data_IF_965740041398
#
_entry.id   IF_965740041398
#
_cell.length_a   1.000
_cell.length_b   1.000
_cell.length_c   1.000
_cell.angle_alpha   90.00
_cell.angle_beta   90.00
_cell.angle_gamma   90.00
#
_symmetry.space_group_name_H-M   'P 1'
#
loop_
_entity.id
_entity.type
_entity.pdbx_description
1 polymer ?
#
# COMPACT_ATOMS: atom_id res chain seq x y z
N UNK A 1 17.03 12.75 -12.90
CA UNK A 1 16.92 11.35 -12.35
C UNK A 1 15.62 11.06 -13.65
N UNK A 2 15.21 11.33 -13.78
CA UNK A 2 14.11 10.43 -15.43
C UNK A 2 15.13 10.36 -16.70
N UNK A 3 16.08 11.31 -16.89
CA UNK A 3 16.97 11.17 -17.81
C UNK A 3 17.74 10.11 -17.67
N UNK A 4 19.00 9.87 -16.42
CA UNK A 4 19.26 9.05 -15.90
C UNK A 4 19.11 7.31 -15.90
N UNK A 5 17.26 7.48 -15.82
CA UNK A 5 16.95 6.26 -15.51
C UNK A 5 16.35 5.97 -16.79
N UNK A 6 16.50 6.48 -17.61
CA UNK A 6 15.86 6.22 -19.15
C UNK A 6 17.49 5.83 -20.21
N UNK A 7 18.39 6.71 -20.11
CA UNK A 7 19.57 5.90 -20.06
C UNK A 7 19.80 4.53 -19.72
N UNK A 8 20.00 4.25 -18.21
CA UNK A 8 19.76 3.08 -17.73
C UNK A 8 18.74 1.86 -18.40
N UNK A 9 17.63 2.56 -18.52
CA UNK A 9 16.52 1.31 -19.48
C UNK A 9 16.94 1.03 -20.46
N UNK A 10 17.73 1.97 -21.65
CA UNK A 10 17.97 1.58 -22.51
C UNK A 10 19.44 0.32 -22.69
N UNK A 11 19.85 0.49 -21.51
CA UNK A 11 21.00 -0.25 -21.85
C UNK A 11 21.03 -1.74 -21.47
N UNK A 12 19.54 -1.99 -21.03
CA UNK A 12 18.93 -3.67 -20.56
C UNK A 12 17.43 -3.81 -20.80
N UNK A 13 17.20 -5.19 -20.88
CA UNK A 13 15.82 -5.62 -21.14
C UNK A 13 14.94 -5.70 -19.71
N UNK A 14 15.30 -4.61 -18.52
CA UNK A 14 14.23 -4.87 -17.48
C UNK A 14 13.38 -3.56 -17.70
N UNK A 15 11.66 -4.41 -17.63
CA UNK A 15 11.10 -3.59 -17.77
C UNK A 15 11.40 -2.48 -16.37
N UNK A 16 11.47 -0.90 -16.70
CA UNK A 16 11.72 -0.30 -15.56
C UNK A 16 9.78 0.46 -15.36
N UNK A 17 9.82 0.61 -14.15
CA UNK A 17 8.60 1.12 -13.57
C UNK A 17 9.24 2.25 -12.72
N UNK A 18 8.84 3.70 -12.98
CA UNK A 18 8.90 4.88 -12.20
C UNK A 18 7.96 5.14 -11.71
N UNK A 19 7.69 5.97 -10.03
CA UNK A 19 7.12 6.53 -9.49
C UNK A 19 7.50 7.79 -8.69
N UNK A 20 6.64 8.41 -8.58
CA UNK A 20 6.74 10.09 -8.09
C UNK A 20 6.49 9.78 -6.62
N UNK A 21 7.22 9.92 -5.39
CA UNK A 21 6.53 9.97 -3.99
C UNK A 21 5.71 11.55 -3.77
N UNK A 22 4.96 11.75 -2.44
CA UNK A 22 3.87 12.76 -2.11
C UNK A 22 2.93 13.22 -3.12
N UNK A 23 2.89 12.38 -3.99
CA UNK A 23 1.51 13.02 -4.96
C UNK A 23 0.48 13.58 -4.39
N UNK A 24 -0.24 14.52 -4.54
CA UNK A 24 -1.23 14.97 -3.51
C UNK A 24 -2.87 15.20 -4.11
N UNK A 25 -2.26 15.44 -5.85
CA UNK A 25 -3.52 16.10 -6.67
C UNK A 25 -3.57 15.33 -8.15
N UNK A 26 -4.58 14.97 -8.34
CA UNK A 26 -4.63 14.36 -10.18
C UNK A 26 -3.72 15.63 -11.07
N UNK A 27 -3.65 16.73 -10.49
CA UNK A 27 -3.34 17.24 -11.54
C UNK A 27 -1.21 16.84 -11.61
N UNK A 28 -1.40 16.88 -10.17
CA UNK A 28 0.66 16.13 -9.98
C UNK A 28 0.94 14.81 -10.67
N UNK A 29 -0.21 13.79 -10.81
CA UNK A 29 -0.42 12.56 -11.19
C UNK A 29 -0.21 12.72 -12.61
N UNK A 30 -1.01 13.78 -13.17
CA UNK A 30 -0.58 13.65 -14.68
C UNK A 30 0.61 14.20 -15.15
N UNK A 31 1.23 15.51 -14.82
CA UNK A 31 1.86 15.99 -14.67
C UNK A 31 3.60 15.24 -14.50
N UNK A 32 3.55 14.59 -13.37
CA UNK A 32 4.72 13.55 -13.28
C UNK A 32 4.65 12.20 -14.32
N UNK A 33 3.63 11.58 -14.93
CA UNK A 33 3.05 10.58 -15.55
C UNK A 33 3.28 11.02 -16.99
N UNK A 34 3.15 12.39 -17.41
CA UNK A 34 3.37 12.69 -18.90
C UNK A 34 4.58 13.03 -19.04
N UNK A 35 5.49 13.53 -18.27
CA UNK A 35 6.91 13.61 -17.60
C UNK A 35 7.32 12.44 -17.71
N UNK A 36 7.08 11.51 -17.27
CA UNK A 36 8.19 10.11 -16.92
C UNK A 36 8.05 9.92 -18.72
N UNK A 37 6.76 9.58 -18.76
CA UNK A 37 6.54 9.33 -20.63
C UNK A 37 7.56 9.92 -21.75
N UNK A 38 7.43 11.28 -21.54
CA UNK A 38 8.51 12.24 -22.31
C UNK A 38 9.80 11.72 -22.20
N UNK A 39 10.47 10.99 -21.95
CA UNK A 39 11.84 10.59 -21.41
C UNK A 39 11.58 8.88 -22.07
N UNK A 40 9.94 8.34 -22.45
CA UNK A 40 10.40 7.09 -22.92
C UNK A 40 10.03 6.29 -21.66
N UNK A 41 10.09 6.44 -20.43
CA UNK A 41 9.64 5.65 -19.10
C UNK A 41 7.95 5.40 -19.02
N UNK A 42 8.08 4.31 -19.77
CA UNK A 42 6.23 4.27 -20.34
C UNK A 42 5.47 3.90 -19.24
N UNK A 43 5.98 3.17 -18.15
CA UNK A 43 5.48 3.11 -16.69
C UNK A 43 5.37 3.71 -15.73
N UNK A 44 4.59 4.87 -15.41
CA UNK A 44 4.77 5.50 -14.57
C UNK A 44 3.56 5.83 -13.75
N UNK A 45 3.85 5.58 -12.54
CA UNK A 45 3.05 5.48 -10.83
C UNK A 45 3.03 6.71 -10.08
N UNK A 46 2.83 6.50 -8.87
CA UNK A 46 2.77 7.61 -7.97
C UNK A 46 2.86 6.30 -6.36
N UNK A 47 2.91 6.77 -5.65
CA UNK A 47 3.20 6.84 -3.94
C UNK A 47 1.73 7.03 -3.39
N UNK A 48 1.05 6.75 -3.60
CA UNK A 48 -0.33 7.02 -2.32
C UNK A 48 0.24 7.21 -0.73
N UNK A 49 0.70 8.29 -0.12
CA UNK A 49 1.34 8.18 1.29
C UNK A 49 0.45 9.69 1.72
N UNK A 50 -0.09 10.58 0.87
CA UNK A 50 -0.86 11.82 1.12
C UNK A 50 -2.58 11.31 1.11
N UNK A 51 -3.22 11.53 1.97
CA UNK A 51 -4.77 11.11 2.38
C UNK A 51 -5.83 11.52 1.88
N UNK A 52 -5.16 12.69 0.73
CA UNK A 52 -6.01 13.37 -0.35
C UNK A 52 -5.38 12.14 -1.76
N UNK A 53 -4.52 11.83 -1.81
CA UNK A 53 -4.10 10.75 -2.98
C UNK A 53 -4.92 9.68 -2.63
N UNK A 54 -5.49 9.02 -1.64
CA UNK A 54 -6.12 7.88 -1.61
C UNK A 54 -7.62 8.35 -1.70
N UNK A 55 -7.88 9.35 -1.30
CA UNK A 55 -9.47 9.72 -1.29
C UNK A 55 -10.08 10.26 -2.88
N UNK A 56 -8.70 10.70 -3.25
CA UNK A 56 -9.38 10.88 -4.75
C UNK A 56 -8.69 9.82 -5.84
N UNK A 57 -8.09 8.83 -5.56
CA UNK A 57 -7.82 7.42 -6.24
C UNK A 57 -8.16 7.28 -7.40
N UNK A 58 -9.48 7.08 -7.44
CA UNK A 58 -10.25 6.96 -8.90
C UNK A 58 -10.30 8.07 -10.03
N UNK A 59 -9.45 9.34 -9.56
CA UNK A 59 -8.85 10.27 -10.51
C UNK A 59 -7.42 10.17 -11.09
N UNK A 60 -7.10 9.55 -9.80
CA UNK A 60 -5.40 9.43 -9.86
C UNK A 60 -5.44 8.68 -11.08
N UNK A 61 -5.88 7.30 -10.72
CA UNK A 61 -5.66 6.46 -11.89
C UNK A 61 -6.06 6.61 -13.18
N UNK A 62 -6.76 7.67 -13.80
CA UNK A 62 -7.13 8.07 -14.75
C UNK A 62 -5.05 8.29 -15.81
N UNK A 63 -4.65 8.56 -14.50
CA UNK A 63 -3.03 8.76 -15.02
C UNK A 63 -2.32 8.23 -14.83
N UNK A 64 -1.80 7.77 -13.78
CA UNK A 64 -0.91 6.58 -13.01
C UNK A 64 -1.52 5.02 -13.66
N UNK A 65 -0.43 4.28 -14.04
CA UNK A 65 -0.64 2.98 -14.30
C UNK A 65 -0.49 1.79 -13.04
N UNK A 66 0.22 2.37 -12.14
CA UNK A 66 0.37 1.36 -10.41
C UNK A 66 0.38 2.52 -9.85
N UNK A 67 -0.01 2.04 -8.47
CA UNK A 67 0.72 3.13 -7.28
C UNK A 67 0.95 1.92 -5.86
N UNK A 68 1.88 2.08 -5.09
CA UNK A 68 2.73 1.72 -4.03
C UNK A 68 2.16 3.22 -2.64
N UNK A 69 1.12 2.08 -1.77
CA UNK A 69 1.29 3.10 -0.66
C UNK A 69 2.27 3.00 0.35
N UNK A 70 2.56 4.18 0.72
CA UNK A 70 3.62 4.37 1.59
C UNK A 70 3.19 4.44 3.23
N UNK A 71 3.34 3.35 3.83
CA UNK A 71 1.97 3.20 5.15
C UNK A 71 2.71 4.14 5.90
N UNK A 72 3.65 4.58 6.06
CA UNK A 72 4.44 4.85 7.03
C UNK A 72 3.96 6.57 6.88
N UNK A 73 4.05 7.40 5.76
CA UNK A 73 3.78 8.56 5.71
C UNK A 73 2.43 8.71 5.63
N UNK A 74 1.11 7.32 5.00
CA UNK A 74 0.32 7.89 5.14
C UNK A 74 -0.06 7.96 6.48
N UNK A 75 0.01 7.02 7.22
CA UNK A 75 -0.31 6.85 8.79
C UNK A 75 0.22 8.30 9.65
N UNK A 76 1.43 8.30 9.40
CA UNK A 76 1.31 9.77 10.17
C UNK A 76 0.54 11.15 9.10
N UNK A 77 0.45 11.49 8.07
CA UNK A 77 -0.68 12.29 7.59
C UNK A 77 -2.01 11.67 8.09
N UNK A 78 -2.57 10.40 8.19
CA UNK A 78 -3.93 10.44 8.61
C UNK A 78 -3.99 10.64 9.99
N UNK A 79 -3.29 10.67 11.31
CA UNK A 79 -3.34 10.40 12.55
C UNK A 79 -2.61 11.65 12.64
N UNK A 80 -2.00 12.59 12.07
CA UNK A 80 -1.60 13.87 12.44
C UNK A 80 -0.41 13.85 13.71
N UNK A 81 0.05 12.69 13.68
CA UNK A 81 0.89 11.93 14.81
C UNK A 81 2.75 12.03 14.05
N UNK A 82 3.69 12.77 14.39
CA UNK A 82 5.02 12.90 14.03
C UNK A 82 5.55 11.39 14.61
N UNK A 83 5.77 10.84 13.66
CA UNK A 83 6.63 9.43 13.97
C UNK A 83 7.71 9.07 14.67
N UNK A 84 8.65 10.55 14.44
CA UNK A 84 9.73 10.85 14.96
C UNK A 84 9.58 10.60 16.34
N UNK A 85 8.17 11.21 16.98
CA UNK A 85 7.94 11.32 18.29
C UNK A 85 7.24 10.41 19.11
N UNK A 86 8.25 9.60 19.71
CA UNK A 86 8.13 8.50 20.78
C UNK A 86 6.53 8.43 21.69
N UNK A 87 6.46 9.79 21.93
CA UNK A 87 5.13 10.05 23.07
C UNK A 87 3.40 9.75 21.63
N UNK A 88 3.81 9.26 20.60
CA UNK A 88 2.74 9.42 19.81
C UNK A 88 2.86 7.89 18.91
N UNK A 89 3.78 7.17 19.39
CA UNK A 89 3.83 5.85 18.59
C UNK A 89 2.57 4.91 18.24
N UNK A 90 1.67 5.00 19.73
CA UNK A 90 0.64 4.03 19.43
C UNK A 90 -0.38 4.49 18.40
N UNK A 91 -0.23 6.58 18.03
CA UNK A 91 -0.74 6.60 17.00
C UNK A 91 -0.45 6.44 15.56
N UNK A 92 0.64 5.69 15.45
CA UNK A 92 1.66 5.55 14.19
C UNK A 92 1.83 4.13 13.95
N UNK A 93 0.44 3.42 14.61
CA UNK A 93 0.26 2.17 14.33
C UNK A 93 -0.38 2.03 12.76
N UNK A 94 -0.07 0.72 11.41
CA UNK A 94 -0.63 0.59 10.60
C UNK A 94 -1.77 -0.11 10.46
N UNK A 95 -1.96 -0.63 11.64
CA UNK A 95 -3.12 -0.75 12.21
C UNK A 95 -4.71 0.01 11.89
N UNK A 96 -4.19 1.09 12.27
CA UNK A 96 -5.27 2.28 12.49
C UNK A 96 -6.51 1.78 11.39
N UNK A 97 -7.86 1.90 11.83
CA UNK A 97 -8.65 1.95 11.16
C UNK A 97 -8.88 3.06 9.88
N UNK A 98 -9.22 3.79 10.57
CA UNK A 98 -8.85 4.88 9.65
C UNK A 98 -7.91 4.85 8.01
N UNK A 99 -6.48 4.46 8.33
CA UNK A 99 -5.62 4.36 7.45
C UNK A 99 -6.04 2.67 6.39
N UNK A 100 -6.55 1.68 7.60
CA UNK A 100 -7.17 0.73 6.35
C UNK A 100 -8.33 0.76 5.28
N UNK A 101 -9.08 2.28 6.22
CA UNK A 101 -10.09 2.78 4.90
C UNK A 101 -9.90 3.52 4.04
N UNK A 102 -8.92 4.05 4.00
CA UNK A 102 -8.21 4.80 2.92
C UNK A 102 -7.34 4.08 1.91
N UNK A 103 -6.65 2.84 2.40
CA UNK A 103 -6.24 1.85 1.80
C UNK A 103 -7.49 1.33 1.01
N UNK A 104 -8.47 0.67 1.85
CA UNK A 104 -9.19 0.57 0.35
C UNK A 104 -10.23 1.68 -0.05
N UNK A 105 -10.29 2.51 -0.29
CA UNK A 105 -10.75 3.50 -0.87
C UNK A 105 -9.43 3.25 -1.91
N UNK A 106 -8.91 3.47 -1.89
CA UNK A 106 -7.65 3.45 -2.66
C UNK A 106 -7.53 2.01 -3.98
N UNK A 107 -7.70 0.88 -2.88
CA UNK A 107 -7.37 -0.07 -3.98
C UNK A 107 -9.16 -0.17 -5.10
N UNK A 108 -10.05 0.40 -4.32
CA UNK A 108 -11.51 0.43 -4.94
C UNK A 108 -11.23 1.36 -6.09
N UNK A 109 -11.04 2.48 -6.27
CA UNK A 109 -10.47 3.61 -7.07
C UNK A 109 -9.62 3.14 -8.43
N UNK A 110 -8.51 2.63 -7.49
CA UNK A 110 -7.57 1.52 -9.22
C UNK A 110 -8.68 0.16 -9.43
N UNK A 111 -8.87 -0.26 -8.90
CA UNK A 111 -9.91 -1.43 -9.44
C UNK A 111 -11.54 -0.92 -10.24
N UNK A 112 -11.67 0.26 -9.98
CA UNK A 112 -12.76 0.70 -10.69
C UNK A 112 -12.37 1.54 -12.21
N UNK A 113 -10.70 2.06 -12.30
CA UNK A 113 -9.91 2.47 -13.03
C UNK A 113 -10.38 1.67 -14.45
N UNK A 114 -10.38 2.18 -16.07
CA UNK A 114 -10.21 1.55 -17.12
C UNK A 114 -9.03 0.67 -17.08
N UNK A 115 -7.91 1.00 -17.11
CA UNK A 115 -6.83 0.35 -16.71
C UNK A 115 -6.92 -0.69 -15.47
N UNK A 116 -7.62 -0.78 -14.72
CA UNK A 116 -7.25 -1.82 -13.81
C UNK A 116 -6.12 -1.93 -12.67
N UNK A 117 -5.56 -0.91 -12.83
CA UNK A 117 -4.10 -0.32 -12.12
C UNK A 117 -3.69 -1.18 -10.89
N UNK A 118 -2.35 -1.85 -10.61
CA UNK A 118 -2.05 -2.29 -9.25
C UNK A 118 -1.94 -1.53 -8.02
N UNK A 119 -2.23 -1.84 -7.15
CA UNK A 119 -1.92 -0.96 -6.24
C UNK A 119 -0.89 -2.24 -5.35
N UNK A 120 0.23 -1.26 -4.55
CA UNK A 120 0.84 -2.04 -4.19
C UNK A 120 1.03 -1.08 -2.94
N UNK A 121 1.71 -2.43 -1.55
CA UNK A 121 1.96 -1.60 -0.15
C UNK A 121 3.42 -1.53 0.16
N UNK A 122 3.74 -0.73 0.41
CA UNK A 122 5.84 -0.73 1.31
C UNK A 122 5.34 -0.76 2.63
N UNK A 123 6.68 -0.27 3.59
CA UNK A 123 6.59 0.41 4.64
C UNK A 123 6.24 -1.18 5.41
N UNK A 124 6.35 -0.75 6.94
CA UNK A 124 6.33 -1.63 7.68
C UNK A 124 4.91 -2.54 7.83
N UNK A 125 3.76 -2.05 7.28
CA UNK A 125 2.45 -2.61 7.03
C UNK A 125 2.35 -3.73 6.57
N UNK A 126 3.69 -3.53 5.19
CA UNK A 126 3.76 -4.79 4.38
C UNK A 126 4.47 -6.16 5.09
N UNK A 127 5.16 -5.97 6.02
CA UNK A 127 5.99 -6.90 7.15
C UNK A 127 5.17 -7.62 7.76
N UNK A 128 4.27 -6.97 7.90
CA UNK A 128 3.10 -7.68 9.21
C UNK A 128 2.63 -9.00 8.39
N UNK A 129 2.83 -10.23 9.29
CA UNK A 129 2.01 -11.38 8.33
C UNK A 129 0.72 -11.31 8.37
N UNK A 130 -0.16 -10.49 9.78
CA UNK A 130 -1.56 -10.78 9.96
C UNK A 130 -1.97 -9.49 8.97
N UNK A 131 -1.42 -8.91 9.24
CA UNK A 131 -1.37 -7.13 8.21
C UNK A 131 -1.68 -7.43 6.88
N UNK A 132 -0.42 -8.39 6.30
CA UNK A 132 -0.56 -8.80 5.23
C UNK A 132 -1.53 -9.29 4.91
N UNK A 133 -2.26 -10.27 5.28
CA UNK A 133 -3.73 -10.88 5.27
C UNK A 133 -5.16 -10.03 4.96
N UNK A 134 -4.96 -9.14 6.05
CA UNK A 134 -5.96 -8.04 5.36
C UNK A 134 -5.84 -6.86 4.48
N UNK A 135 -4.18 -6.71 4.27
CA UNK A 135 -4.30 -6.16 2.46
C UNK A 135 -4.70 -6.43 1.44
N UNK A 136 -4.27 -8.07 1.29
CA UNK A 136 -4.66 -8.94 0.29
C UNK A 136 -6.35 -8.27 0.11
N UNK A 137 -6.98 -8.51 1.37
CA UNK A 137 -8.66 -8.50 1.42
C UNK A 137 -9.16 -6.96 0.99
N UNK A 138 -8.31 -5.83 1.40
CA UNK A 138 -8.33 -4.82 0.78
C UNK A 138 -8.30 -4.56 -0.98
N UNK A 139 -7.40 -5.47 -1.27
CA UNK A 139 -7.68 -5.93 -2.55
C UNK A 139 -6.25 -5.15 -3.21
N UNK A 140 -4.79 -5.04 -2.06
CA UNK A 140 -3.44 -5.16 -2.82
C UNK A 140 -3.16 -5.97 -3.49
N UNK A 141 -2.60 -5.59 -4.35
CA UNK A 141 -1.87 -6.84 -5.64
C UNK A 141 -0.17 -6.93 -5.13
N UNK A 142 0.43 -5.98 -4.64
CA UNK A 142 1.34 -6.26 -4.34
C UNK A 142 2.34 -6.03 -2.43
N UNK A 143 3.00 -6.60 -2.24
CA UNK A 143 3.48 -6.23 -0.80
C UNK A 143 5.44 -6.56 -0.68
N UNK A 144 5.74 -5.37 -0.56
CA UNK A 144 7.17 -4.34 -0.38
C UNK A 144 7.91 -4.59 0.84
N UNK A 145 8.73 -5.42 0.99
CA UNK A 145 9.28 -6.26 2.73
C UNK A 145 10.60 -5.80 2.84
N UNK A 146 10.95 -6.12 3.94
CA UNK A 146 12.10 -6.80 3.74
C UNK A 146 12.41 -7.93 3.84
N UNK A 147 13.55 -8.18 3.25
CA UNK A 147 13.93 -10.00 3.07
C UNK A 147 13.64 -10.84 4.53
N UNK A 148 13.99 -10.24 5.56
CA UNK A 148 13.57 -11.07 6.50
C UNK A 148 11.99 -11.58 7.33
N UNK A 149 10.95 -10.49 6.45
CA UNK A 149 9.64 -10.95 6.60
C UNK A 149 9.16 -11.48 5.47
N UNK A 150 9.99 -11.93 4.58
CA UNK A 150 9.29 -12.58 3.43
C UNK A 150 8.59 -13.85 3.22
N UNK A 151 9.30 -14.94 4.50
CA UNK A 151 9.22 -16.22 4.72
C UNK A 151 7.99 -16.46 5.80
N UNK A 152 7.70 -15.03 6.83
CA UNK A 152 7.00 -15.51 7.56
C UNK A 152 5.15 -14.90 6.54
N UNK A 153 5.54 -13.88 6.20
CA UNK A 153 4.64 -13.39 5.52
C UNK A 153 3.93 -13.99 4.49
N UNK A 154 4.71 -15.05 3.58
CA UNK A 154 4.56 -15.87 2.71
C UNK A 154 3.98 -17.33 3.29
N UNK A 155 4.13 -17.80 4.52
CA UNK A 155 3.52 -18.54 5.19
C UNK A 155 2.51 -18.22 5.58
N UNK A 156 2.48 -17.56 6.08
CA UNK A 156 0.70 -16.95 6.57
C UNK A 156 -0.21 -16.84 5.50
N UNK A 157 -0.02 -16.42 4.47
CA UNK A 157 -0.68 -15.79 3.09
C UNK A 157 -0.94 -17.45 2.77
N UNK A 158 -0.32 -18.54 2.63
CA UNK A 158 -0.24 -19.42 2.08
C UNK A 158 -1.35 -20.36 2.83
N UNK A 159 -1.83 -20.24 4.08
CA UNK A 159 -2.69 -21.03 5.01
C UNK A 159 -3.80 -20.18 5.02
N UNK A 160 -4.39 -19.43 4.16
CA UNK A 160 -5.66 -18.92 4.32
C UNK A 160 -6.10 -18.58 2.71
N UNK A 161 -7.45 -18.33 2.10
CA UNK A 161 -8.21 -18.52 1.02
C UNK A 161 -8.00 -16.84 0.95
N UNK A 162 -8.67 -16.30 -0.29
CA UNK A 162 -9.07 -14.96 -0.62
C UNK A 162 -10.15 -14.53 0.12
N UNK A 163 -11.16 -15.19 0.49
CA UNK A 163 -12.67 -14.92 0.81
C UNK A 163 -12.26 -14.68 2.36
N UNK A 164 -10.98 -15.68 2.98
CA UNK A 164 -10.67 -15.65 4.31
C UNK A 164 -10.06 -13.93 5.06
N UNK A 165 -9.11 -13.41 3.50
CA UNK A 165 -8.56 -12.56 3.40
C UNK A 165 -9.44 -11.40 3.63
N UNK A 166 -10.36 -11.44 2.65
CA UNK A 166 -11.80 -10.44 2.45
C UNK A 166 -12.79 -10.23 3.96
N UNK A 167 -13.10 -11.54 4.77
CA UNK A 167 -13.52 -11.23 5.85
C UNK A 167 -12.66 -11.29 7.40
N UNK A 168 -11.63 -11.10 6.96
CA UNK A 168 -10.54 -10.65 7.71
C UNK A 168 -10.17 -8.88 7.54
N UNK A 169 -10.55 -8.63 6.37
CA UNK A 169 -10.21 -7.24 6.01
C UNK A 169 -11.50 -6.47 6.51
N UNK A 170 -13.03 -7.22 6.41
CA UNK A 170 -13.93 -6.78 7.28
C UNK A 170 -14.07 -6.81 8.65
N UNK A 171 -13.62 -7.28 9.34
CA UNK A 171 -13.34 -6.98 10.65
C UNK A 171 -13.01 -6.39 10.88
N UNK A 172 -11.76 -6.34 10.45
CA UNK A 172 -10.59 -4.80 10.84
C UNK A 172 -11.14 -3.60 10.58
N UNK A 173 -11.54 -3.54 9.79
CA UNK A 173 -12.43 -2.31 9.19
C UNK A 173 -13.52 -2.13 9.62
N UNK A 174 -14.18 -2.71 10.53
CA UNK A 174 -15.28 -2.66 11.92
C UNK A 174 -14.82 -2.22 12.94
N UNK A 175 -13.56 -2.45 13.13
CA UNK A 175 -13.04 -1.87 14.64
C UNK A 175 -12.97 -0.22 14.98
N UNK A 176 -13.26 0.41 15.71
CA UNK A 176 -12.75 1.77 16.27
C UNK A 176 -11.21 1.83 16.04
N UNK A 177 -10.63 1.15 16.90
CA UNK A 177 -9.50 0.90 17.79
C UNK A 177 -8.15 -0.22 17.01
N UNK A 178 -6.88 0.11 16.64
CA UNK A 178 -5.86 -0.32 16.01
C UNK A 178 -5.87 -1.58 16.84
N UNK A 179 -5.32 -1.60 17.92
CA UNK A 179 -5.29 -3.28 18.97
C UNK A 179 -6.53 -3.73 18.67
N UNK A 180 -7.48 -2.60 18.72
CA UNK A 180 -8.67 -4.04 18.66
C UNK A 180 -8.79 -4.63 17.37
N UNK A 181 -8.79 -4.37 16.25
CA UNK A 181 -8.27 -4.65 15.04
C UNK A 181 -7.37 -5.70 14.65
N UNK A 182 -5.92 -5.08 15.32
CA UNK A 182 -4.68 -6.62 15.48
C UNK A 182 -5.48 -7.16 16.06
N UNK A 183 -6.05 -7.43 17.57
CA UNK A 183 -6.28 -8.27 18.04
C UNK A 183 -7.44 -9.49 17.40
N UNK A 184 -8.26 -8.75 16.90
CA UNK A 184 -9.57 -9.55 16.03
C UNK A 184 -8.81 -10.14 14.97
N UNK A 185 -8.12 -9.69 14.31
CA UNK A 185 -7.67 -10.42 13.05
C UNK A 185 -6.48 -11.60 13.83
N UNK A 186 -5.70 -11.52 14.80
CA UNK A 186 -5.04 -12.35 15.25
C UNK A 186 -5.50 -13.25 15.49
N UNK A 187 -6.88 -13.24 16.38
CA UNK A 187 -7.59 -14.46 17.02
C UNK A 187 -8.17 -15.26 15.69
N UNK A 188 -8.43 -14.87 14.15
CA UNK A 188 -8.51 -15.62 13.19
C UNK A 188 -7.56 -16.49 12.43
N UNK A 189 -6.25 -16.44 13.10
CA UNK A 189 -5.13 -16.41 12.31
C UNK A 189 -4.39 -17.63 13.74
N UNK A 190 -4.60 -18.94 13.82
CA UNK A 190 -3.96 -19.66 14.50
C UNK A 190 -2.76 -19.92 14.18
N UNK A 191 -2.45 -20.00 12.47
CA UNK A 191 -1.00 -20.19 11.95
C UNK A 191 -0.04 -19.54 12.74
N UNK A 192 -0.41 -17.67 13.49
CA UNK A 192 0.62 -17.11 13.95
C UNK A 192 1.21 -17.81 15.15
N UNK A 193 0.56 -18.59 15.70
CA UNK A 193 0.64 -19.54 17.21
C UNK A 193 1.82 -20.34 17.03
N UNK A 194 1.40 -21.09 15.69
CA UNK A 194 1.84 -22.49 15.07
C UNK A 194 3.56 -21.92 15.06
N UNK A 195 3.83 -20.73 14.44
CA UNK A 195 4.93 -20.10 13.71
C UNK A 195 5.82 -19.37 14.71
N UNK A 196 5.18 -19.33 15.92
CA UNK A 196 6.21 -18.25 17.09
C UNK A 196 5.45 -16.48 16.35
N UNK A 197 4.68 -16.05 15.93
CA UNK A 197 4.80 -14.95 15.43
C UNK A 197 3.26 -13.72 16.48
#
# INVERSE_FOLDING_TARGET
QLEALAKAAADTDAKVWVMAPMISTPAEAKAFTEKARSYGLDFAGMMIEVPSAAAMADHMFKYADFASVGTNDLTQYVMAADRMLGSLADLNTPWQPAVLRLLKIACDGAAASEKKSPVGVCGEAAADPALAVVLVGLGVASLSMTSRALADVDAVLKSVTREDCKRLADIALACAEAEEARAAVRAELPILEELGL
#
